data_IF_472961939848
#
_entry.id   IF_472961939848
#
_cell.length_a   1.000
_cell.length_b   1.000
_cell.length_c   1.000
_cell.angle_alpha   90.00
_cell.angle_beta   90.00
_cell.angle_gamma   90.00
#
_symmetry.space_group_name_H-M   'P 1'
#
loop_
_entity.id
_entity.type
_entity.pdbx_description
1 polymer ?
#
# COMPACT_ATOMS: atom_id res chain seq x y z
N UNK A 1 -1.91 0.83 -7.75
CA UNK A 1 -1.22 0.29 -6.32
C UNK A 1 -1.96 -0.52 -5.63
N UNK A 2 -1.89 -1.67 -5.12
CA UNK A 2 -2.66 -2.71 -4.96
C UNK A 2 -2.26 -2.83 -3.56
N UNK A 3 -1.07 -2.33 -2.93
CA UNK A 3 -0.91 -2.34 -1.48
C UNK A 3 -0.40 -0.79 -1.04
N UNK A 4 -0.65 -0.62 0.65
CA UNK A 4 -0.34 0.71 1.18
C UNK A 4 0.07 0.42 2.49
N UNK A 5 1.20 0.21 2.69
CA UNK A 5 2.00 0.21 4.17
C UNK A 5 3.41 1.09 4.48
N UNK A 6 3.01 1.26 5.60
CA UNK A 6 4.19 2.09 6.54
C UNK A 6 5.66 1.58 6.37
N UNK A 7 6.64 2.21 6.07
CA UNK A 7 7.95 1.45 6.25
C UNK A 7 8.17 0.55 7.41
N UNK A 8 7.85 0.87 8.22
CA UNK A 8 7.89 0.13 9.30
C UNK A 8 6.95 -1.66 9.23
N UNK A 9 5.56 -1.27 8.85
CA UNK A 9 4.68 -2.52 8.85
C UNK A 9 5.17 -3.45 7.49
N UNK A 10 5.56 -2.88 6.23
CA UNK A 10 5.49 -3.77 5.47
C UNK A 10 6.82 -4.04 5.41
N UNK A 11 7.96 -3.69 6.58
CA UNK A 11 9.33 -4.99 7.09
C UNK A 11 8.63 -6.08 7.62
N UNK A 12 7.78 -5.77 8.55
CA UNK A 12 7.60 -6.95 9.26
C UNK A 12 6.59 -7.86 8.54
N UNK A 13 5.81 -7.01 7.22
CA UNK A 13 4.79 -8.10 6.56
C UNK A 13 5.73 -8.75 5.68
N UNK A 14 6.64 -8.46 5.02
CA UNK A 14 7.84 -8.68 3.90
C UNK A 14 8.38 -10.17 5.07
N UNK A 15 8.56 -9.87 6.04
CA UNK A 15 9.12 -11.07 7.13
C UNK A 15 8.00 -12.33 7.62
N UNK A 16 6.82 -11.80 7.24
CA UNK A 16 6.03 -12.91 7.23
C UNK A 16 5.39 -13.82 6.38
N UNK A 17 6.16 -13.11 5.20
CA UNK A 17 5.98 -14.06 3.59
C UNK A 17 6.72 -15.13 3.77
N UNK A 18 5.43 -16.10 3.32
CA UNK A 18 5.99 -17.51 3.19
C UNK A 18 6.21 -18.08 1.48
N UNK A 19 6.35 -17.07 0.72
CA UNK A 19 6.85 -17.11 -0.48
C UNK A 19 6.76 -15.85 -1.45
N UNK A 20 7.03 -16.10 -2.75
CA UNK A 20 7.04 -14.79 -4.25
C UNK A 20 5.77 -14.28 -4.10
N UNK A 21 4.38 -15.09 -4.03
CA UNK A 21 3.01 -14.60 -4.47
C UNK A 21 2.25 -13.38 -3.36
N UNK A 22 3.29 -13.99 -2.25
CA UNK A 22 2.65 -13.21 -0.77
C UNK A 22 3.44 -11.81 -0.64
N UNK A 23 4.89 -12.28 -0.76
CA UNK A 23 5.52 -11.26 -1.24
C UNK A 23 5.31 -9.81 -2.49
N UNK A 24 5.09 -10.33 -3.62
CA UNK A 24 4.80 -9.97 -5.07
C UNK A 24 3.08 -8.82 -4.88
N UNK A 25 2.21 -9.22 -3.58
CA UNK A 25 1.41 -8.91 -3.28
C UNK A 25 1.84 -7.75 -2.15
N UNK A 26 2.89 -7.32 -1.29
CA UNK A 26 2.98 -6.41 -0.74
C UNK A 26 3.98 -5.37 -1.24
N UNK A 27 4.68 -6.23 -2.49
CA UNK A 27 5.78 -4.99 -3.61
C UNK A 27 4.48 -4.10 -4.12
N UNK A 28 3.10 -4.67 -4.66
CA UNK A 28 2.05 -4.07 -5.76
C UNK A 28 2.12 -4.54 -6.82
N UNK A 29 2.99 -5.91 -7.11
CA UNK A 29 3.03 -6.58 -8.69
C UNK A 29 1.65 -7.34 -8.60
N UNK A 30 1.68 -7.95 -7.40
CA UNK A 30 0.32 -8.64 -7.66
C UNK A 30 -1.25 -8.26 -7.12
N UNK A 31 -2.19 -8.50 -7.78
CA UNK A 31 -3.82 -7.90 -7.15
C UNK A 31 -4.09 -9.41 -5.79
N UNK A 32 -4.92 -8.18 -5.29
CA UNK A 32 -5.54 -8.80 -3.92
C UNK A 32 -6.89 -9.74 -4.30
N UNK A 33 -7.37 -9.21 -5.25
CA UNK A 33 -8.33 -9.48 -5.98
C UNK A 33 -8.52 -11.20 -6.69
N UNK A 34 -6.88 -11.44 -6.85
CA UNK A 34 -6.71 -12.22 -7.67
C UNK A 34 -7.29 -11.96 -9.16
N UNK A 35 -7.24 -11.01 -9.90
CA UNK A 35 -8.03 -10.79 -11.16
C UNK A 35 -6.42 -10.77 -12.39
N UNK A 36 -5.60 -10.57 -11.09
CA UNK A 36 -4.36 -11.11 -12.53
C UNK A 36 -3.87 -12.95 -12.53
N UNK A 37 -4.81 -13.79 -11.90
CA UNK A 37 -4.25 -14.87 -12.01
C UNK A 37 -5.18 -15.48 -13.62
N UNK A 38 -3.92 -15.67 -14.27
CA UNK A 38 -4.75 -16.18 -15.67
C UNK A 38 -4.21 -17.48 -16.11
N UNK A 39 -5.15 -17.99 -17.13
CA UNK A 39 -4.54 -19.71 -17.28
C UNK A 39 -4.54 -20.93 -16.78
N UNK A 40 -3.19 -21.08 -16.42
CA UNK A 40 -3.21 -22.14 -15.43
C UNK A 40 -2.84 -21.73 -13.79
N UNK A 41 -2.92 -20.47 -13.61
CA UNK A 41 -2.87 -19.78 -12.49
C UNK A 41 -4.14 -20.04 -11.95
N UNK A 42 -4.94 -19.55 -12.73
CA UNK A 42 -6.72 -19.06 -12.21
C UNK A 42 -7.34 -20.83 -11.96
N UNK A 43 -6.75 -22.04 -12.29
CA UNK A 43 -7.59 -22.89 -11.88
C UNK A 43 -6.48 -23.08 -9.99
N UNK A 44 -5.68 -22.54 -9.55
CA UNK A 44 -4.99 -22.88 -8.40
C UNK A 44 -5.88 -21.28 -7.64
N UNK A 45 -6.76 -20.58 -8.17
CA UNK A 45 -7.24 -19.69 -7.44
C UNK A 45 -7.94 -20.01 -6.02
N UNK A 46 -7.92 -21.45 -5.54
CA UNK A 46 -9.10 -21.49 -4.74
C UNK A 46 -7.49 -21.69 -3.50
N UNK A 47 -6.33 -22.06 -4.02
CA UNK A 47 -4.83 -21.75 -2.94
C UNK A 47 -4.46 -20.44 -3.18
N UNK A 48 -4.49 -19.69 -4.22
CA UNK A 48 -4.09 -18.23 -4.16
C UNK A 48 -5.00 -17.36 -3.33
N UNK A 49 -6.32 -17.85 -3.11
CA UNK A 49 -6.89 -17.13 -2.17
C UNK A 49 -6.75 -17.49 -0.72
N UNK A 50 -6.65 -18.72 -0.52
CA UNK A 50 -6.04 -19.41 0.82
C UNK A 50 -4.81 -19.09 1.27
N UNK A 51 -4.16 -18.87 0.29
CA UNK A 51 -2.63 -17.63 0.30
C UNK A 51 -2.49 -16.39 1.09
N UNK A 52 -2.95 -15.54 0.39
CA UNK A 52 -4.00 -14.72 1.04
C UNK A 52 -4.73 -14.20 1.90
N UNK A 53 -5.04 -15.10 2.57
CA UNK A 53 -5.75 -15.39 4.17
C UNK A 53 -4.34 -15.63 4.80
N UNK A 54 -3.58 -17.05 4.77
CA UNK A 54 -3.20 -16.78 5.31
C UNK A 54 -1.53 -15.95 5.97
N UNK A 55 -1.72 -15.58 5.11
CA UNK A 55 -0.49 -13.72 5.25
C UNK A 55 -1.80 -13.02 6.09
N UNK A 56 -3.06 -12.73 5.88
CA UNK A 56 -3.79 -11.69 6.73
C UNK A 56 -3.71 -11.87 8.05
N UNK A 57 -3.90 -13.57 8.17
CA UNK A 57 -3.57 -13.90 9.78
C UNK A 57 -2.57 -14.11 10.20
N UNK A 58 -1.12 -14.23 9.32
CA UNK A 58 -0.24 -13.95 9.87
C UNK A 58 0.34 -12.13 10.39
N UNK A 59 -0.02 -11.68 9.70
CA UNK A 59 -0.12 -10.22 9.72
C UNK A 59 -0.76 -9.67 11.21
N UNK A 60 -2.15 -10.11 11.26
CA UNK A 60 -2.74 -10.02 12.56
C UNK A 60 -2.06 -10.49 13.77
N UNK A 61 -1.84 -11.64 13.67
CA UNK A 61 -1.01 -13.06 14.65
C UNK A 61 0.26 -12.21 15.18
N UNK A 62 1.13 -11.27 14.07
CA UNK A 62 2.23 -10.36 14.23
C UNK A 62 1.67 -8.95 14.87
N UNK A 63 0.72 -8.38 15.41
CA UNK A 63 0.23 -6.96 15.88
C UNK A 63 -0.06 -6.30 14.95
N UNK A 64 -0.31 -5.85 13.05
CA UNK A 64 -0.57 -5.75 12.16
C UNK A 64 -2.03 -5.37 11.88
N UNK A 65 -2.12 -4.41 12.06
CA UNK A 65 -3.89 -3.88 11.31
C UNK A 65 -3.73 -4.39 9.78
N UNK A 66 -4.23 -5.14 8.91
CA UNK A 66 -4.44 -5.12 7.70
C UNK A 66 -6.14 -5.15 7.64
N UNK A 67 -6.12 -4.40 6.47
CA UNK A 67 -7.70 -3.95 5.92
C UNK A 67 -7.64 -3.68 4.35
N UNK A 68 -8.42 -5.16 4.15
CA UNK A 68 -8.67 -5.04 2.20
C UNK A 68 -9.61 -4.38 1.77
N UNK A 69 -10.00 -3.50 1.11
CA UNK A 69 -11.25 -2.88 0.86
C UNK A 69 -10.88 -2.15 -0.38
N UNK A 70 -12.02 -1.90 -1.45
CA UNK A 70 -12.53 -1.86 -2.85
C UNK A 70 -12.45 -0.13 -2.88
N UNK A 71 -10.76 0.62 -2.63
CA UNK A 71 -10.55 2.10 -2.56
C UNK A 71 -9.37 2.25 -3.63
N UNK A 72 -8.65 1.37 -4.36
CA UNK A 72 -8.15 1.44 -5.53
C UNK A 72 -8.64 2.19 -6.94
N UNK A 73 -8.18 2.60 -7.37
CA UNK A 73 -8.52 3.80 -8.70
C UNK A 73 -9.48 2.28 -9.66
N UNK A 74 -11.02 2.76 -9.82
CA UNK A 74 -11.95 1.89 -10.38
C UNK A 74 -12.12 0.81 -9.65
N UNK A 75 -12.50 0.61 -8.07
CA UNK A 75 -12.63 -0.47 -7.28
C UNK A 75 -12.14 -1.13 -6.87
N UNK A 76 -11.16 -1.06 -7.07
CA UNK A 76 -9.65 -2.42 -6.87
C UNK A 76 -9.34 -2.66 -5.40
N UNK A 77 -8.87 -3.72 -5.40
CA UNK A 77 -8.66 -4.11 -4.03
C UNK A 77 -7.78 -3.86 -3.43
N UNK A 78 -7.21 -3.20 -2.40
CA UNK A 78 -6.01 -2.40 -2.24
C UNK A 78 -5.72 -2.66 -0.79
N UNK A 79 -4.61 -3.80 0.23
CA UNK A 79 -4.48 -3.85 1.07
C UNK A 79 -3.98 -2.62 1.96
N UNK A 80 -4.37 -1.96 3.00
CA UNK A 80 -3.73 -1.38 4.14
C UNK A 80 -3.26 -1.53 4.88
N UNK A 81 -2.16 -1.54 5.04
CA UNK A 81 -1.20 -2.37 5.98
C UNK A 81 -0.39 -1.40 7.00
N UNK A 82 -0.86 -1.31 8.66
CA UNK A 82 -0.38 -0.68 10.12
C UNK A 82 0.33 -1.49 10.52
N UNK A 83 1.35 -0.62 11.89
CA UNK A 83 1.40 -1.17 12.55
C UNK A 83 0.13 -0.87 14.11
N UNK A 84 0.35 -1.82 14.65
CA UNK A 84 -1.17 -1.25 16.11
C UNK A 84 -1.03 -0.29 16.10
N UNK A 85 0.37 0.58 16.69
CA UNK A 85 0.84 1.75 17.18
C UNK A 85 0.24 2.89 16.43
N UNK A 86 0.42 2.92 14.94
CA UNK A 86 0.44 3.43 13.84
C UNK A 86 -1.20 3.82 13.72
N UNK A 87 -2.00 2.70 13.67
CA UNK A 87 -3.29 2.39 14.20
C UNK A 87 -3.88 3.62 14.74
N UNK A 88 -3.34 2.99 16.36
CA UNK A 88 -4.11 3.84 17.20
C UNK A 88 -3.93 5.19 17.22
N UNK A 89 -3.32 5.82 16.25
CA UNK A 89 -2.96 7.50 16.35
C UNK A 89 -3.96 7.68 15.15
N UNK A 90 -4.48 7.14 14.61
CA UNK A 90 -5.69 6.93 13.52
C UNK A 90 -6.94 7.22 14.21
N UNK A 91 -7.50 8.55 14.17
CA UNK A 91 -8.70 8.57 14.77
C UNK A 91 -9.92 7.71 14.08
N UNK A 92 -10.19 6.54 15.17
CA UNK A 92 -11.04 5.61 14.27
C UNK A 92 -12.35 6.54 13.98
N UNK A 93 -13.17 6.50 12.80
CA UNK A 93 -14.47 7.26 12.41
C UNK A 93 -15.11 5.73 12.72
N UNK A 94 -15.49 5.47 13.57
CA UNK A 94 -16.82 4.73 13.98
C UNK A 94 -16.62 3.37 13.57
N UNK A 95 -16.35 2.41 14.18
CA UNK A 95 -16.39 0.92 13.82
C UNK A 95 -17.92 0.28 13.75
N UNK A 96 -18.47 0.30 13.13
CA UNK A 96 -19.73 -0.15 12.51
C UNK A 96 -20.23 0.75 11.12
N UNK A 97 -19.61 1.69 10.81
CA UNK A 97 -19.68 2.01 9.17
C UNK A 97 -19.46 1.31 8.11
N UNK A 98 -20.39 1.23 7.12
CA UNK A 98 -20.19 0.64 5.43
C UNK A 98 -18.45 0.26 5.40
N UNK A 99 -18.43 -0.62 5.67
CA UNK A 99 -16.64 -0.67 4.30
C UNK A 99 -16.12 0.23 3.55
N UNK A 100 -17.62 0.51 2.59
CA UNK A 100 -17.65 1.36 1.56
C UNK A 100 -16.73 2.50 1.65
N UNK A 101 -17.40 2.96 2.85
CA UNK A 101 -17.14 4.73 3.29
C UNK A 101 -15.93 4.54 3.95
N UNK A 102 -15.52 3.64 4.82
CA UNK A 102 -13.88 4.00 5.42
C UNK A 102 -13.09 3.63 4.24
N UNK A 103 -13.17 2.90 3.37
CA UNK A 103 -12.55 2.83 2.13
C UNK A 103 -12.45 4.01 1.15
N UNK A 104 -13.26 5.28 1.11
CA UNK A 104 -13.64 6.07 0.33
C UNK A 104 -12.55 6.91 1.25
N UNK A 105 -12.89 7.07 2.82
CA UNK A 105 -12.34 7.75 3.28
C UNK A 105 -10.49 7.63 3.24
N UNK A 106 -10.56 6.81 3.25
CA UNK A 106 -8.95 6.11 3.29
C UNK A 106 -8.42 6.50 1.72
N UNK A 107 -9.30 6.05 0.45
CA UNK A 107 -8.74 6.38 -0.22
C UNK A 107 -8.36 8.14 -0.98
N UNK A 108 -9.68 8.44 -0.28
CA UNK A 108 -8.84 10.50 -0.49
C UNK A 108 -7.74 10.95 0.73
N UNK A 109 -7.63 9.99 1.32
CA UNK A 109 -6.75 10.50 2.27
C UNK A 109 -5.24 9.84 1.58
N UNK A 110 -5.17 9.06 0.72
CA UNK A 110 -4.17 8.76 0.24
C UNK A 110 -4.06 9.32 -1.20
N UNK A 111 -4.84 10.08 -1.73
CA UNK A 111 -4.84 11.06 -3.04
C UNK A 111 -4.25 12.15 -2.20
N UNK A 112 -4.15 12.73 -1.31
CA UNK A 112 -3.66 13.55 -0.63
C UNK A 112 -1.84 13.35 -0.16
N UNK A 113 -1.80 12.18 0.21
CA UNK A 113 -0.42 12.30 0.78
C UNK A 113 0.36 12.03 -0.91
N UNK A 114 -0.20 11.46 -1.91
CA UNK A 114 0.51 11.16 -3.44
C UNK A 114 0.57 12.67 -3.91
N UNK A 115 -0.40 13.44 -3.77
CA UNK A 115 -0.48 14.83 -4.09
C UNK A 115 0.65 15.83 -3.27
N UNK A 116 0.82 15.61 -1.94
CA UNK A 116 2.08 16.46 -1.48
C UNK A 116 3.33 15.86 -1.60
N UNK A 117 3.65 14.05 -1.66
CA UNK A 117 4.61 13.58 -2.27
C UNK A 117 5.24 14.45 -3.73
N UNK A 118 4.34 14.13 -4.61
CA UNK A 118 4.65 14.78 -6.07
C UNK A 118 4.96 16.36 -5.89
N UNK A 119 4.08 17.18 -4.94
CA UNK A 119 4.29 18.21 -4.94
C UNK A 119 6.11 18.80 -4.08
N UNK A 120 6.42 17.74 -3.13
CA UNK A 120 7.50 17.98 -2.64
C UNK A 120 8.71 17.32 -3.33
N UNK A 121 8.47 16.47 -4.43
CA UNK A 121 9.54 16.22 -5.39
C UNK A 121 10.14 17.43 -6.76
N UNK A 122 8.64 17.85 -7.18
CA UNK A 122 9.24 18.75 -8.06
C UNK A 122 9.60 19.92 -7.43
N UNK A 123 9.68 20.62 -5.84
CA UNK A 123 10.13 21.62 -5.35
C UNK A 123 11.51 21.24 -5.14
N UNK A 124 12.12 19.68 -4.70
CA UNK A 124 13.26 19.20 -4.44
C UNK A 124 13.84 19.26 -6.23
N UNK A 125 13.38 19.32 -7.64
CA UNK A 125 13.59 19.17 -8.50
C UNK A 125 14.20 20.63 -9.27
N UNK A 126 13.41 21.58 -9.09
CA UNK A 126 13.12 23.09 -8.42
C UNK A 126 14.78 23.37 -8.43
N UNK A 127 15.11 22.97 -6.97
CA UNK A 127 15.91 23.73 -5.88
C UNK A 127 17.39 23.04 -6.36
N UNK A 128 17.29 21.79 -6.95
CA UNK A 128 18.34 20.83 -8.02
C UNK A 128 18.87 21.82 -8.89
N UNK A 129 17.73 22.25 -9.59
CA UNK A 129 18.37 23.35 -11.29
C UNK A 129 18.62 24.27 -10.76
N UNK A 130 18.55 25.00 -9.56
CA UNK A 130 18.35 26.39 -9.00
C UNK A 130 20.26 26.26 -8.60
N UNK A 131 20.34 24.98 -8.06
CA UNK A 131 22.03 24.66 -7.84
C UNK A 131 22.85 24.01 -8.39
N UNK A 132 22.52 23.89 -9.76
CA UNK A 132 23.13 23.71 -11.12
C UNK A 132 23.46 24.64 -12.05
N UNK A 133 22.38 25.49 -11.98
CA UNK A 133 22.65 27.04 -12.24
C UNK A 133 23.41 27.30 -11.87
N UNK A 134 23.65 27.63 -10.76
CA UNK A 134 24.25 28.38 -9.35
C UNK A 134 25.47 28.19 -9.81
N UNK A 135 26.20 26.30 -9.77
CA UNK A 135 27.20 26.30 -10.26
C UNK A 135 27.94 26.47 -11.56
N UNK A 136 26.81 26.33 -12.26
CA UNK A 136 27.57 26.32 -14.08
C UNK A 136 27.56 28.14 -14.03
N UNK A 137 27.48 28.88 -13.06
CA UNK A 137 28.02 30.82 -13.12
C UNK A 137 29.47 30.89 -12.30
N UNK A 138 29.11 29.90 -11.18
CA UNK A 138 30.72 29.98 -10.42
C UNK A 138 31.94 29.31 -11.16
N UNK A 139 31.51 28.64 -12.21
CA UNK A 139 32.77 28.07 -12.90
C UNK A 139 32.73 28.37 -14.27
N UNK A 140 32.21 29.43 -14.61
CA UNK A 140 32.25 30.57 -16.07
C UNK A 140 33.39 31.48 -15.71
#
# INVERSE_FOLDING_TARGET
MSTIATTAAKKIVLWLCKGEYQSSLIHGVSSWSGSDLKGRAARYGGRYRDSRHSLIDACKGAGLRIVVSAIGERGRMVATILTNEEASRIPVTKTGGDNRIEGHALGQRIDRVKKRLAAEERKRARELALDEAALSLLAA
#
